data_IF_578569863910
#
_entry.id   IF_578569863910
#
_cell.length_a   1.000
_cell.length_b   1.000
_cell.length_c   1.000
_cell.angle_alpha   90.00
_cell.angle_beta   90.00
_cell.angle_gamma   90.00
#
_symmetry.space_group_name_H-M   'P 1'
#
loop_
_entity.id
_entity.type
_entity.pdbx_description
1 polymer ?
#
# COMPACT_ATOMS: atom_id res chain seq x y z
N UNK A 1 -1.54 14.67 -9.24
CA UNK A 1 -1.06 15.20 -10.71
C UNK A 1 0.05 13.71 -10.79
N UNK A 2 1.07 13.02 -9.88
CA UNK A 2 1.79 12.22 -9.68
C UNK A 2 0.79 10.99 -10.37
N UNK A 3 -0.26 10.49 -9.55
CA UNK A 3 -0.95 9.19 -10.17
C UNK A 3 -1.40 9.24 -11.08
N UNK A 4 -1.90 10.75 -11.84
CA UNK A 4 -2.96 10.72 -12.91
C UNK A 4 -2.11 10.94 -14.39
N UNK A 5 -1.34 11.52 -13.76
CA UNK A 5 0.32 12.13 -15.25
C UNK A 5 1.20 11.88 -15.29
N UNK A 6 1.20 10.69 -14.42
CA UNK A 6 3.16 10.62 -13.56
C UNK A 6 4.02 11.70 -13.48
N UNK A 7 5.41 10.64 -13.55
CA UNK A 7 6.45 11.53 -12.85
C UNK A 7 6.86 12.52 -13.92
N UNK A 8 6.56 12.70 -15.21
CA UNK A 8 6.55 13.86 -16.38
C UNK A 8 6.01 14.28 -16.01
N UNK A 9 4.35 14.62 -15.42
CA UNK A 9 3.32 14.97 -15.73
C UNK A 9 3.69 16.04 -14.54
N UNK A 10 4.79 16.13 -13.53
CA UNK A 10 4.91 17.14 -12.14
C UNK A 10 6.05 17.75 -12.61
N UNK A 11 5.54 19.39 -12.73
CA UNK A 11 7.49 20.12 -12.76
C UNK A 11 6.42 21.17 -12.11
N UNK A 12 7.20 22.53 -11.57
CA UNK A 12 6.90 23.48 -10.83
C UNK A 12 6.21 23.91 -11.76
N UNK A 13 6.36 24.48 -12.97
CA UNK A 13 5.26 25.31 -13.61
C UNK A 13 3.60 24.53 -13.36
N UNK A 14 3.50 22.98 -13.78
CA UNK A 14 2.57 22.48 -13.79
C UNK A 14 1.93 22.41 -12.38
N UNK A 15 2.53 22.35 -11.34
CA UNK A 15 2.08 22.25 -9.85
C UNK A 15 1.31 23.78 -9.80
N UNK A 16 2.01 24.92 -10.13
CA UNK A 16 1.87 26.04 -9.86
C UNK A 16 0.52 26.49 -11.00
N UNK A 17 0.40 26.43 -11.77
CA UNK A 17 -0.97 26.07 -12.63
C UNK A 17 -2.05 25.05 -11.87
N UNK A 18 -1.81 23.87 -11.47
CA UNK A 18 -3.00 23.13 -11.12
C UNK A 18 -3.55 23.55 -9.95
N UNK A 19 -2.48 24.45 -9.27
CA UNK A 19 -2.70 24.82 -7.45
C UNK A 19 -3.38 26.27 -7.95
N UNK A 20 -3.62 26.66 -8.73
CA UNK A 20 -4.00 28.03 -9.17
C UNK A 20 -3.14 29.30 -8.29
N UNK A 21 -1.81 29.03 -8.01
CA UNK A 21 -1.39 30.03 -7.45
C UNK A 21 -0.09 30.56 -8.40
N UNK A 22 0.69 31.79 -8.36
CA UNK A 22 1.61 32.53 -8.71
C UNK A 22 2.80 31.76 -9.39
N UNK A 23 2.80 31.85 -10.79
CA UNK A 23 4.38 30.87 -11.53
C UNK A 23 5.75 31.33 -10.33
N UNK A 24 5.96 30.58 -10.18
CA UNK A 24 7.03 29.96 -9.21
C UNK A 24 7.10 30.26 -7.95
N UNK A 25 5.81 29.99 -7.80
CA UNK A 25 5.62 29.32 -6.13
C UNK A 25 6.06 28.08 -5.88
N UNK A 26 5.96 27.28 -6.42
CA UNK A 26 6.01 25.70 -6.29
C UNK A 26 8.03 26.03 -6.20
N UNK A 27 8.59 26.57 -7.26
CA UNK A 27 10.04 26.78 -7.59
C UNK A 27 10.96 27.20 -6.12
N UNK A 28 9.68 28.11 -5.22
CA UNK A 28 9.90 28.84 -3.91
C UNK A 28 10.30 27.98 -3.18
N UNK A 29 8.88 27.61 -2.82
CA UNK A 29 9.53 26.05 -1.68
C UNK A 29 9.86 25.18 -1.85
N UNK A 30 10.30 24.43 -3.50
CA UNK A 30 11.00 23.22 -3.60
C UNK A 30 11.73 23.41 -4.86
N UNK A 31 13.15 24.12 -4.52
CA UNK A 31 14.12 24.92 -5.60
C UNK A 31 14.60 23.60 -6.48
N UNK A 32 14.18 22.45 -6.53
CA UNK A 32 15.11 21.43 -7.34
C UNK A 32 13.60 20.14 -7.82
N UNK A 33 13.54 19.75 -8.82
CA UNK A 33 12.60 18.91 -9.07
C UNK A 33 12.59 17.71 -8.38
N UNK A 34 14.22 16.96 -7.71
CA UNK A 34 13.85 16.31 -6.63
C UNK A 34 13.69 16.68 -5.39
N UNK A 35 13.28 17.99 -4.57
CA UNK A 35 13.31 18.40 -3.48
C UNK A 35 11.41 18.07 -3.83
N UNK A 36 10.90 18.11 -4.79
CA UNK A 36 9.37 18.74 -5.34
C UNK A 36 8.81 17.07 -5.25
N UNK A 37 9.78 15.96 -6.00
CA UNK A 37 9.49 14.60 -5.43
C UNK A 37 9.63 13.99 -4.24
N UNK A 38 10.25 14.29 -3.63
CA UNK A 38 10.80 14.01 -1.90
C UNK A 38 9.69 14.52 -1.20
N UNK A 39 9.13 16.10 -1.32
CA UNK A 39 8.12 16.70 -0.53
C UNK A 39 6.35 15.85 -1.16
N UNK A 40 6.23 15.34 -1.93
CA UNK A 40 4.87 14.65 -2.79
C UNK A 40 5.06 13.08 -1.88
N UNK A 41 6.53 12.74 -1.52
CA UNK A 41 6.90 11.63 -1.34
C UNK A 41 6.18 11.36 0.80
N UNK A 42 6.42 12.60 1.47
CA UNK A 42 6.76 12.93 2.63
C UNK A 42 4.89 13.31 2.09
N UNK A 43 4.26 14.01 1.80
CA UNK A 43 3.12 14.08 1.69
C UNK A 43 2.14 12.50 1.41
N UNK A 44 2.21 11.51 1.07
CA UNK A 44 2.23 10.22 0.33
C UNK A 44 2.08 9.33 1.77
N UNK A 45 3.12 9.53 2.31
CA UNK A 45 3.66 8.83 3.22
C UNK A 45 2.38 9.38 4.65
N UNK A 46 2.39 10.70 4.65
CA UNK A 46 1.95 10.82 5.86
C UNK A 46 -0.08 10.37 5.47
N UNK A 47 -0.41 10.48 4.44
CA UNK A 47 -2.08 9.93 3.73
C UNK A 47 -1.88 8.65 4.12
N UNK A 48 -0.88 7.66 3.79
CA UNK A 48 -0.86 5.94 4.24
C UNK A 48 -0.90 5.92 5.48
N UNK A 49 -0.06 6.56 6.24
CA UNK A 49 -0.43 6.25 7.62
C UNK A 49 -1.81 6.99 7.94
N UNK A 50 -2.34 7.95 8.05
CA UNK A 50 -3.59 8.17 8.28
C UNK A 50 -4.90 7.18 7.48
N UNK A 51 -4.76 6.47 6.84
CA UNK A 51 -5.43 5.72 6.61
C UNK A 51 -5.24 4.73 6.99
N UNK A 52 -3.84 3.93 7.34
CA UNK A 52 -3.79 2.77 8.45
C UNK A 52 -4.18 2.84 9.63
N UNK A 53 -4.25 4.09 10.32
CA UNK A 53 -4.87 4.32 11.11
C UNK A 53 -5.95 4.08 11.71
N UNK A 54 -7.11 4.60 10.50
CA UNK A 54 -7.99 4.48 10.19
C UNK A 54 -8.41 3.11 10.04
N UNK A 55 -7.71 2.28 9.49
CA UNK A 55 -8.27 0.88 9.44
C UNK A 55 -8.11 0.12 10.31
N UNK A 56 -7.17 0.36 11.52
CA UNK A 56 -7.03 0.14 12.85
C UNK A 56 -8.67 0.06 13.36
N UNK A 57 -9.00 1.80 13.43
CA UNK A 57 -9.61 2.08 14.43
C UNK A 57 -11.07 0.86 13.80
N UNK A 58 -11.40 1.03 12.43
CA UNK A 58 -12.75 0.41 11.62
C UNK A 58 -12.60 -1.19 11.82
N UNK A 59 -11.42 -1.42 11.87
CA UNK A 59 -11.27 -3.33 12.12
C UNK A 59 -11.63 -3.27 14.10
N UNK A 60 -11.28 -2.42 15.07
CA UNK A 60 -11.59 -2.28 16.65
C UNK A 60 -13.19 -2.20 16.19
N UNK A 61 -13.65 -1.29 16.00
CA UNK A 61 -15.12 -1.09 15.74
C UNK A 61 -16.09 -2.18 15.38
N UNK A 62 -15.98 -2.30 13.84
CA UNK A 62 -16.51 -4.25 13.66
C UNK A 62 -15.79 -4.98 12.79
N UNK A 63 -15.17 -5.61 13.97
CA UNK A 63 -14.62 -6.77 13.61
C UNK A 63 -15.01 -7.95 12.56
N UNK A 64 -16.75 -7.84 12.34
CA UNK A 64 -17.50 -8.39 11.70
C UNK A 64 -17.26 -8.63 10.13
N UNK A 65 -16.93 -7.24 10.06
CA UNK A 65 -16.67 -6.53 8.97
C UNK A 65 -15.15 -6.45 8.33
N UNK A 66 -14.13 -6.27 9.16
CA UNK A 66 -12.98 -5.77 8.79
C UNK A 66 -11.46 -6.60 9.67
N UNK A 67 -12.14 -7.87 10.17
CA UNK A 67 -11.17 -8.68 10.47
C UNK A 67 -10.55 -9.72 9.81
N UNK A 68 -9.84 -10.26 9.76
CA UNK A 68 -9.32 -11.39 9.12
C UNK A 68 -9.10 -11.33 8.05
N UNK A 69 -9.08 -12.57 6.93
CA UNK A 69 -8.53 -12.57 5.69
C UNK A 69 -9.32 -11.45 4.46
N UNK A 70 -10.82 -11.26 5.26
CA UNK A 70 -11.97 -10.62 4.56
C UNK A 70 -11.81 -9.40 4.64
N UNK A 71 -11.73 -8.62 5.77
CA UNK A 71 -11.65 -7.57 6.12
C UNK A 71 -10.46 -6.99 5.42
N UNK A 72 -8.78 -7.76 5.56
CA UNK A 72 -7.90 -7.30 4.67
C UNK A 72 -8.26 -7.44 3.37
N UNK A 73 -8.77 -8.53 2.38
CA UNK A 73 -9.40 -8.12 1.18
C UNK A 73 -10.08 -6.70 0.83
N UNK A 74 -11.16 -6.55 1.89
CA UNK A 74 -11.96 -5.16 1.42
C UNK A 74 -10.85 -3.83 1.09
N UNK A 75 -10.18 -3.65 2.16
CA UNK A 75 -8.90 -2.80 2.61
C UNK A 75 -7.81 -3.19 1.27
N UNK A 76 -7.61 -3.77 0.77
CA UNK A 76 -6.70 -4.27 -0.75
C UNK A 76 -7.79 -3.32 -1.39
N UNK A 77 -9.51 -3.63 -1.91
CA UNK A 77 -10.36 -3.52 -3.25
C UNK A 77 -10.42 -2.02 -2.61
N UNK A 78 -9.80 -1.18 -1.69
CA UNK A 78 -10.52 0.32 -1.93
C UNK A 78 -9.17 0.74 -2.68
N UNK A 79 -7.63 0.33 -2.69
CA UNK A 79 -6.90 0.73 -3.80
C UNK A 79 -7.29 0.54 -5.33
N UNK A 80 -8.49 0.24 -5.17
CA UNK A 80 -9.05 0.14 -6.92
C UNK A 80 -9.76 1.67 -7.35
N UNK A 81 -10.35 2.30 -6.09
CA UNK A 81 -11.19 3.19 -6.01
C UNK A 81 -10.61 4.51 -5.85
N UNK A 82 -11.43 5.11 -6.18
CA UNK A 82 -10.90 6.66 -5.90
C UNK A 82 -10.98 7.28 -4.65
N UNK A 83 -10.41 8.44 -3.63
CA UNK A 83 -9.06 9.08 -4.34
C UNK A 83 -7.63 8.15 -3.71
N UNK A 84 -7.58 6.63 -3.73
CA UNK A 84 -6.72 5.59 -3.25
C UNK A 84 -6.15 4.94 -4.81
N UNK A 85 -7.04 4.92 -5.67
CA UNK A 85 -6.46 4.17 -7.00
C UNK A 85 -5.41 5.51 -7.03
N UNK A 86 -5.77 7.07 -7.37
CA UNK A 86 -4.71 8.08 -7.37
C UNK A 86 -3.41 7.91 -6.66
N UNK A 87 -3.73 7.50 -5.36
CA UNK A 87 -2.73 7.59 -4.55
C UNK A 87 -1.53 6.11 -4.62
N UNK A 88 -2.26 5.33 -4.87
CA UNK A 88 -1.96 3.72 -5.49
C UNK A 88 -0.77 4.05 -6.77
N UNK A 89 -1.29 4.68 -7.48
CA UNK A 89 -0.32 4.76 -8.86
C UNK A 89 0.30 6.28 -8.47
N UNK A 90 0.40 6.70 -7.74
CA UNK A 90 1.46 7.53 -7.34
C UNK A 90 2.66 6.78 -6.01
N UNK A 91 2.43 6.38 -5.79
CA UNK A 91 3.46 5.27 -5.02
C UNK A 91 4.19 4.25 -6.02
N UNK A 92 3.52 3.84 -6.86
CA UNK A 92 4.27 3.29 -7.87
C UNK A 92 5.11 4.03 -8.31
N UNK A 93 4.77 5.12 -8.97
CA UNK A 93 5.78 6.06 -9.58
C UNK A 93 6.55 6.51 -8.73
N UNK A 94 6.89 6.45 -7.63
CA UNK A 94 7.53 6.83 -6.57
C UNK A 94 8.83 5.85 -6.07
N UNK A 95 8.29 4.53 -5.99
CA UNK A 95 8.62 3.48 -5.80
C UNK A 95 9.67 2.96 -6.82
N UNK A 96 9.31 3.24 -8.35
CA UNK A 96 10.79 3.31 -9.64
C UNK A 96 11.32 4.68 -9.50
N UNK A 97 11.09 5.41 -8.60
CA UNK A 97 12.32 6.80 -8.41
C UNK A 97 13.37 6.15 -7.41
N UNK A 98 12.39 5.57 -6.13
CA UNK A 98 13.64 5.43 -5.32
C UNK A 98 14.25 4.52 -5.41
N UNK A 99 14.62 3.26 -6.38
CA UNK A 99 15.84 2.21 -6.50
C UNK A 99 16.66 3.10 -6.79
N UNK A 100 16.94 4.65 -6.91
CA UNK A 100 18.04 5.27 -7.24
C UNK A 100 18.26 6.26 -6.73
N UNK A 101 17.43 6.50 -5.40
CA UNK A 101 17.52 7.65 -4.54
C UNK A 101 17.47 7.24 -3.20
N UNK A 102 18.13 7.17 -1.84
CA UNK A 102 18.16 6.19 -1.00
C UNK A 102 17.25 7.10 -0.10
N UNK A 103 17.47 8.76 0.30
CA UNK A 103 16.82 9.55 0.98
C UNK A 103 15.28 9.01 0.01
N UNK A 104 14.51 8.63 -0.51
CA UNK A 104 13.59 9.06 -1.21
C UNK A 104 13.04 7.17 -0.69
N UNK A 105 13.69 6.47 -1.13
CA UNK A 105 13.95 4.75 -0.70
C UNK A 105 13.42 5.29 1.23
N UNK A 106 13.94 5.93 2.13
CA UNK A 106 13.89 5.77 3.40
C UNK A 106 12.32 6.23 3.79
N UNK A 107 12.21 7.66 3.10
CA UNK A 107 10.34 8.34 3.13
C UNK A 107 9.60 7.28 2.78
N UNK A 108 9.54 6.73 1.79
CA UNK A 108 8.43 5.30 1.61
C UNK A 108 8.34 4.34 2.42
N UNK A 109 9.37 3.81 3.43
CA UNK A 109 9.73 2.92 4.35
C UNK A 109 8.82 2.76 5.45
N UNK A 110 8.16 4.08 6.38
CA UNK A 110 7.06 4.27 7.25
C UNK A 110 5.81 3.47 6.90
N UNK A 111 5.12 3.58 5.82
CA UNK A 111 4.28 3.51 5.18
C UNK A 111 4.49 1.80 4.75
N UNK A 112 5.32 1.43 4.07
CA UNK A 112 5.75 0.13 3.81
C UNK A 112 5.55 -0.85 4.95
N UNK A 113 5.80 -0.42 6.08
CA UNK A 113 6.24 -1.41 7.26
C UNK A 113 4.36 -1.15 7.89
N UNK A 114 4.33 -0.44 7.64
CA UNK A 114 2.87 -0.05 8.30
C UNK A 114 1.23 -1.17 7.21
N UNK A 115 1.82 -1.45 6.29
CA UNK A 115 1.17 -2.00 5.25
C UNK A 115 1.64 -3.25 5.52
N UNK A 116 3.08 -4.00 5.48
CA UNK A 116 3.63 -5.25 5.73
C UNK A 116 2.85 -5.61 7.17
N UNK A 117 3.19 -4.46 8.25
CA UNK A 117 2.52 -5.07 9.61
C UNK A 117 0.82 -5.62 9.55
N UNK A 118 -0.13 -4.99 8.99
CA UNK A 118 -1.18 -5.69 8.34
C UNK A 118 -1.31 -6.67 8.00
N UNK A 119 -0.66 -7.02 7.40
CA UNK A 119 -0.67 -8.86 6.41
C UNK A 119 0.38 -9.45 7.55
N UNK A 120 1.13 -9.05 8.02
CA UNK A 120 1.39 -10.11 8.97
C UNK A 120 0.46 -10.25 10.23
N UNK A 121 -0.47 -9.07 11.15
CA UNK A 121 -1.44 -9.36 11.48
C UNK A 121 -2.64 -10.24 11.10
N UNK A 122 -3.12 -10.27 9.76
CA UNK A 122 -3.95 -10.83 9.31
C UNK A 122 -3.56 -12.90 9.22
N UNK A 123 -2.17 -12.95 9.07
CA UNK A 123 -1.52 -14.13 8.94
C UNK A 123 -1.83 -14.63 10.45
N UNK A 124 -1.25 -13.63 11.43
CA UNK A 124 -1.69 -14.50 13.07
C UNK A 124 -2.73 -14.26 13.17
N UNK A 125 -3.62 -14.15 13.17
CA UNK A 125 -5.08 -13.62 13.07
C UNK A 125 -5.56 -15.31 12.91
N UNK A 126 -4.89 -15.72 11.23
CA UNK A 126 -5.19 -17.11 10.86
C UNK A 126 -4.80 -17.93 11.62
N UNK A 127 -3.57 -17.96 12.30
CA UNK A 127 -3.10 -19.30 12.65
C UNK A 127 -3.63 -19.01 14.21
N UNK A 128 -3.89 -18.02 14.47
CA UNK A 128 -4.52 -18.23 16.20
C UNK A 128 -6.08 -19.14 16.68
N UNK A 129 -6.22 -19.83 15.85
CA UNK A 129 -7.02 -20.83 16.16
C UNK A 129 -6.62 -22.62 16.15
N UNK A 130 -5.48 -22.62 15.76
CA UNK A 130 -4.81 -23.43 15.77
C UNK A 130 -4.26 -24.25 16.80
N UNK A 131 -3.97 -25.59 17.70
CA UNK A 131 -3.86 -26.07 18.59
C UNK A 131 -2.11 -26.03 18.82
N UNK A 132 -1.52 -25.63 17.75
CA UNK A 132 -0.18 -25.05 17.93
C UNK A 132 0.21 -24.12 17.10
N UNK A 133 1.39 -23.09 17.75
CA UNK A 133 1.51 -21.70 17.13
C UNK A 133 2.52 -21.82 16.32
N UNK A 134 2.26 -21.12 15.43
CA UNK A 134 3.17 -21.70 13.96
C UNK A 134 4.37 -20.62 14.80
N UNK A 135 5.74 -20.96 14.37
CA UNK A 135 6.69 -20.02 14.37
C UNK A 135 6.97 -19.05 13.97
N UNK A 136 7.24 -18.07 14.96
CA UNK A 136 7.68 -16.74 13.96
C UNK A 136 8.19 -16.50 12.56
N UNK A 137 8.68 -17.09 12.48
CA UNK A 137 9.90 -16.66 10.97
C UNK A 137 8.70 -17.83 9.87
N UNK A 138 7.71 -18.84 10.18
CA UNK A 138 7.00 -18.84 9.14
C UNK A 138 5.80 -17.79 8.96
N UNK A 139 5.06 -17.53 9.82
CA UNK A 139 4.52 -16.17 9.92
C UNK A 139 4.70 -15.02 9.15
N UNK A 140 6.10 -14.94 9.43
CA UNK A 140 6.98 -13.17 8.63
C UNK A 140 7.16 -13.71 7.28
N UNK A 141 7.46 -15.47 6.93
CA UNK A 141 7.20 -15.37 5.31
C UNK A 141 6.48 -15.49 4.87
N UNK A 142 5.05 -16.48 5.16
CA UNK A 142 4.01 -16.35 5.06
C UNK A 142 3.49 -14.94 4.91
N UNK A 143 3.64 -13.76 5.78
CA UNK A 143 3.31 -12.57 5.39
C UNK A 143 3.92 -11.54 4.14
N UNK A 144 5.10 -12.00 3.96
CA UNK A 144 6.03 -11.51 2.80
C UNK A 144 5.31 -12.29 1.49
N UNK A 145 4.79 -12.99 1.61
CA UNK A 145 4.03 -14.19 0.55
C UNK A 145 2.78 -13.39 0.39
N UNK A 146 1.93 -12.67 1.44
CA UNK A 146 0.71 -12.29 1.15
C UNK A 146 0.75 -10.75 0.86
N UNK A 147 1.64 -10.00 1.30
CA UNK A 147 2.10 -8.94 0.99
C UNK A 147 2.43 -9.14 -0.19
N UNK A 148 3.29 -9.66 -0.86
CA UNK A 148 3.95 -9.61 -2.11
C UNK A 148 2.82 -9.78 -2.92
N UNK A 149 2.16 -11.26 -2.84
CA UNK A 149 0.63 -11.32 -3.63
C UNK A 149 -0.63 -9.83 -3.74
N UNK A 150 -0.58 -9.47 -2.75
CA UNK A 150 -1.59 -8.19 -2.96
C UNK A 150 -0.41 -7.22 -3.43
N UNK A 151 0.51 -6.62 -3.69
CA UNK A 151 1.19 -5.72 -4.10
C UNK A 151 0.59 -6.24 -5.72
N UNK A 152 0.92 -7.80 -5.96
CA UNK A 152 0.49 -7.79 -7.67
C UNK A 152 -0.92 -7.47 -7.95
N UNK A 153 -1.65 -7.92 -7.10
CA UNK A 153 -3.55 -7.59 -7.43
C UNK A 153 -3.40 -6.00 -7.33
N UNK A 154 -2.60 -5.24 -6.20
CA UNK A 154 -3.10 -3.98 -6.60
C UNK A 154 -2.03 -3.03 -7.87
N UNK A 155 -1.27 -3.70 -8.64
CA UNK A 155 -0.34 -3.41 -9.73
C UNK A 155 -1.27 -3.90 -10.79
N UNK A 156 -2.37 -4.56 -11.01
CA UNK A 156 -3.20 -5.02 -12.07
C UNK A 156 -4.50 -3.80 -12.08
N UNK A 157 -4.89 -3.10 -10.85
CA UNK A 157 -5.41 -1.98 -10.53
C UNK A 157 -4.85 -0.97 -11.28
N UNK A 158 -4.04 -0.78 -10.98
CA UNK A 158 -2.88 0.52 -11.94
C UNK A 158 -2.88 0.80 -13.20
N UNK A 159 -2.82 -1.01 -13.97
CA UNK A 159 -2.76 -0.82 -14.86
C UNK A 159 -3.67 -0.53 -15.67
N UNK A 160 -4.92 -0.61 -14.93
CA UNK A 160 -6.67 -0.62 -15.59
C UNK A 160 -7.08 -2.01 -15.87
N UNK A 161 -6.40 -3.15 -15.74
CA UNK A 161 -6.86 -4.32 -16.06
C UNK A 161 -6.93 -5.46 -14.34
N UNK A 162 -8.05 -5.22 -13.88
CA UNK A 162 -8.13 -5.89 -12.20
C UNK A 162 -8.15 -7.35 -12.73
N UNK A 163 -7.44 -8.05 -11.76
CA UNK A 163 -7.52 -9.82 -12.13
C UNK A 163 -8.46 -10.05 -11.00
N UNK A 164 -9.07 -9.40 -9.86
CA UNK A 164 -9.70 -9.58 -9.18
C UNK A 164 -11.54 -8.50 -9.30
N UNK A 165 -12.40 -9.11 -8.73
CA UNK A 165 -13.66 -7.72 -9.06
C UNK A 165 -14.34 -7.47 -7.80
N UNK A 166 -14.29 -8.44 -6.65
CA UNK A 166 -14.49 -8.11 -5.50
C UNK A 166 -13.67 -8.16 -4.18
N UNK A 167 -14.10 -8.16 -3.03
CA UNK A 167 -13.41 -8.47 -1.40
C UNK A 167 -13.81 -10.02 -1.48
N UNK A 168 -14.57 -10.55 -2.07
CA UNK A 168 -14.84 -12.34 -1.61
C UNK A 168 -14.28 -13.11 -2.38
N UNK A 169 -13.93 -12.37 -3.33
CA UNK A 169 -13.37 -13.21 -4.69
C UNK A 169 -11.55 -13.02 -4.07
N UNK A 170 -10.91 -11.90 -3.90
CA UNK A 170 -9.82 -11.64 -3.62
C UNK A 170 -9.54 -12.59 -1.87
N UNK A 171 -10.56 -12.47 -0.90
CA UNK A 171 -10.76 -13.03 0.22
C UNK A 171 -10.47 -15.00 -0.49
N UNK A 172 -11.32 -15.43 -0.90
CA UNK A 172 -11.38 -16.96 -1.67
C UNK A 172 -9.55 -16.82 -2.12
N UNK A 173 -8.94 -16.03 -2.59
CA UNK A 173 -7.03 -16.42 -2.81
C UNK A 173 -6.45 -16.23 -1.89
N UNK A 174 -6.71 -14.99 -0.85
CA UNK A 174 -5.71 -15.09 0.08
C UNK A 174 -5.43 -16.00 0.86
N UNK A 175 -7.04 -16.86 1.22
CA UNK A 175 -7.41 -17.88 2.16
C UNK A 175 -6.31 -19.06 0.89
N UNK A 176 -6.42 -19.19 0.13
CA UNK A 176 -5.78 -20.30 -1.16
C UNK A 176 -4.08 -19.73 -0.56
N UNK A 177 -3.81 -18.74 -0.42
CA UNK A 177 -2.38 -18.43 -0.55
C UNK A 177 -1.89 -18.72 1.23
N UNK A 178 -2.87 -18.39 2.06
CA UNK A 178 -2.53 -19.18 3.52
C UNK A 178 -2.48 -20.20 3.72
N UNK A 179 -3.34 -21.30 3.15
CA UNK A 179 -3.58 -22.32 3.12
C UNK A 179 -2.18 -23.81 2.55
N UNK A 180 -1.39 -23.18 1.51
CA UNK A 180 -0.71 -23.53 1.03
C UNK A 180 0.56 -23.85 1.73
N UNK A 181 0.44 -22.85 2.66
CA UNK A 181 1.61 -23.41 3.57
C UNK A 181 1.66 -24.63 4.35
N UNK A 182 3.32 -25.37 4.24
CA UNK A 182 3.30 -26.57 5.21
C UNK A 182 3.20 -26.27 7.03
N UNK A 183 2.60 -27.09 7.73
CA UNK A 183 2.13 -26.94 8.94
C UNK A 183 3.25 -27.18 9.78
N UNK A 184 4.72 -27.59 9.28
CA UNK A 184 5.55 -27.58 9.91
C UNK A 184 6.90 -26.37 9.37
N UNK A 185 6.62 -25.76 8.37
CA UNK A 185 7.24 -24.10 8.29
C UNK A 185 8.32 -24.79 7.43
N UNK A 186 8.73 -26.08 6.92
CA UNK A 186 9.85 -26.48 5.67
C UNK A 186 9.09 -26.96 4.40
N UNK A 187 10.15 -25.87 3.39
CA UNK A 187 9.81 -25.87 2.64
C UNK A 187 10.59 -27.54 1.75
#
# INVERSE_FOLDING_TARGET
MLGADGARGVSHPKVDKKAGVPDGTTSFYFRTRDALMHAIAVRLNELDLADLSRLTELTDADRTEFAGTIGFATLVMYSATEPWLTRTKARYELALHAGRDDDLAATLSESVEGFYGLARAVVTEWHAAEENPMAPDVIDDQAKALFSFVNGVMMTFVIGQPLVDNADQLDRLIRGVLAGWPADGTA
#
